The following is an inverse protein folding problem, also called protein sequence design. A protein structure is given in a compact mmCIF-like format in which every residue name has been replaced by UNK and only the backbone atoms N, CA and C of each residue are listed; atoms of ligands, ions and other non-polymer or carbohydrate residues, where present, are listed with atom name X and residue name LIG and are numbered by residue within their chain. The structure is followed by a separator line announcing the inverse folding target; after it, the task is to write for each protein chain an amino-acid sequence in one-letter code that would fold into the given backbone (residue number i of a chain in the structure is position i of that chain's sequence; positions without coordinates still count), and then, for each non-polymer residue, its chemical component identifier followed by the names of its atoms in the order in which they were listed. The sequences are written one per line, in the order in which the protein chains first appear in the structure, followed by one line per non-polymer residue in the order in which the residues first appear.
data_IF_677934585067
#
_entry.id   IF_677934585067
#
_cell.length_a   1.000
_cell.length_b   1.000
_cell.length_c   1.000
_cell.angle_alpha   90.00
_cell.angle_beta   90.00
_cell.angle_gamma   90.00
#
_symmetry.space_group_name_H-M   'P 1'
#
loop_
_entity.id
_entity.type
_entity.pdbx_description
1 polymer ?
#
# COMPACT_ATOMS: atom_id res chain seq x y z
N UNK A 1 -4.35 -10.33 1.97
CA UNK A 1 -2.37 -10.32 2.67
C UNK A 1 -1.87 -10.48 1.33
N UNK A 2 -0.72 -9.29 1.16
CA UNK A 2 -0.24 -9.55 -0.39
C UNK A 2 1.32 -10.05 0.06
N UNK A 3 1.21 -11.39 -0.22
CA UNK A 3 2.49 -12.13 -0.14
C UNK A 3 3.24 -11.32 -1.44
N UNK A 4 4.43 -10.59 -0.63
CA UNK A 4 5.21 -9.95 -2.21
C UNK A 4 6.36 -10.85 -1.75
N UNK A 5 6.29 -11.78 -2.41
CA UNK A 5 7.51 -12.97 -2.61
C UNK A 5 8.27 -12.29 -4.22
N UNK A 6 9.36 -10.81 -3.22
CA UNK A 6 9.66 -10.00 -4.39
C UNK A 6 11.29 -11.22 -4.49
N UNK A 7 11.22 -11.65 -5.74
CA UNK A 7 12.44 -12.04 -5.81
C UNK A 7 13.02 -10.64 -7.46
N UNK A 8 13.78 -9.84 -6.06
CA UNK A 8 14.80 -8.87 -6.81
C UNK A 8 15.82 -9.78 -7.35
N UNK A 9 15.50 -9.83 -8.83
CA UNK A 9 16.62 -10.17 -9.63
C UNK A 9 18.17 -9.94 -9.84
N UNK A 10 18.70 -9.49 -8.61
CA UNK A 10 19.83 -9.43 -8.17
C UNK A 10 20.05 -10.87 -7.23
N UNK A 11 20.28 -12.12 -7.36
CA UNK A 11 20.59 -13.12 -6.30
C UNK A 11 19.88 -13.13 -4.74
N UNK A 12 18.88 -12.40 -5.00
CA UNK A 12 18.36 -12.41 -3.72
C UNK A 12 17.93 -13.25 -2.88
N UNK A 13 17.58 -13.79 -1.59
CA UNK A 13 17.01 -15.21 -1.19
C UNK A 13 15.78 -14.47 -0.31
N UNK A 14 14.59 -14.61 -1.06
CA UNK A 14 13.07 -14.12 -0.05
C UNK A 14 13.12 -15.37 1.22
N UNK A 15 12.94 -14.57 2.15
CA UNK A 15 12.20 -15.59 3.68
C UNK A 15 11.22 -15.11 3.96
N UNK A 16 10.19 -15.92 3.32
CA UNK A 16 8.89 -15.71 4.58
C UNK A 16 8.68 -16.21 5.95
N UNK A 17 8.52 -15.00 6.60
CA UNK A 17 8.65 -14.92 7.61
C UNK A 17 7.24 -14.12 8.42
N UNK A 18 6.65 -14.87 9.52
CA UNK A 18 5.86 -14.07 10.77
C UNK A 18 6.57 -13.39 11.84
N UNK A 19 7.72 -14.26 12.33
CA UNK A 19 8.27 -13.97 13.33
C UNK A 19 9.20 -13.69 13.80
N UNK A 20 9.76 -14.86 13.12
CA UNK A 20 11.69 -14.80 13.30
C UNK A 20 12.59 -13.85 12.55
N UNK A 21 12.29 -13.38 11.50
CA UNK A 21 13.14 -12.25 11.03
C UNK A 21 12.52 -11.23 11.03
N UNK A 22 13.48 -9.95 11.67
CA UNK A 22 12.82 -8.96 11.98
C UNK A 22 13.99 -7.59 11.64
N UNK A 23 13.98 -6.52 11.56
CA UNK A 23 15.23 -5.36 11.49
C UNK A 23 15.02 -4.98 12.60
N UNK A 24 16.88 -4.72 13.09
CA UNK A 24 16.98 -4.15 14.47
C UNK A 24 15.73 -3.34 15.19
N UNK A 25 14.85 -2.84 14.68
CA UNK A 25 13.39 -1.83 15.30
C UNK A 25 12.52 -3.09 15.55
N UNK A 26 12.91 -4.39 14.90
CA UNK A 26 11.35 -5.35 14.75
C UNK A 26 10.59 -5.07 13.66
N UNK A 27 10.98 -4.36 12.97
CA UNK A 27 9.66 -4.08 11.65
C UNK A 27 10.22 -4.78 10.67
N UNK A 28 9.43 -4.77 9.61
CA UNK A 28 9.42 -5.86 8.17
C UNK A 28 8.67 -4.40 7.34
N UNK A 29 9.23 -4.81 6.01
CA UNK A 29 10.32 -5.62 5.60
C UNK A 29 11.67 -5.13 5.62
N UNK A 30 12.87 -5.79 5.45
CA UNK A 30 13.98 -5.44 5.45
C UNK A 30 14.74 -5.82 4.99
N UNK A 31 15.87 -5.47 4.45
CA UNK A 31 17.03 -5.87 3.79
C UNK A 31 18.56 -6.29 4.61
N UNK A 32 19.18 -7.38 4.32
CA UNK A 32 20.88 -7.78 4.66
C UNK A 32 21.29 -7.78 3.34
N UNK A 33 22.51 -7.08 3.37
CA UNK A 33 23.50 -6.92 2.35
C UNK A 33 24.68 -7.07 2.69
N UNK A 34 25.14 -8.33 2.52
CA UNK A 34 26.85 -8.33 2.94
C UNK A 34 26.65 -8.60 4.57
N UNK A 35 25.87 -8.73 4.99
CA UNK A 35 25.51 -8.84 6.44
C UNK A 35 25.61 -7.32 7.62
N UNK A 36 25.28 -6.09 6.42
CA UNK A 36 24.88 -5.18 6.32
C UNK A 36 23.54 -5.01 6.65
N UNK A 37 22.57 -4.10 7.94
CA UNK A 37 21.50 -4.00 7.24
C UNK A 37 21.36 -2.13 6.27
N UNK A 38 20.59 -2.68 5.37
CA UNK A 38 20.59 -1.43 4.56
C UNK A 38 19.01 -0.56 4.82
N UNK A 39 18.75 0.36 5.20
CA UNK A 39 17.34 1.06 5.75
C UNK A 39 16.45 1.78 4.75
N UNK A 40 17.80 2.86 3.98
CA UNK A 40 17.08 3.71 2.78
C UNK A 40 18.21 3.33 1.81
N UNK A 41 17.18 2.87 0.80
CA UNK A 41 17.81 3.13 -0.45
C UNK A 41 16.96 3.88 -1.75
N UNK A 42 17.38 5.28 -1.56
CA UNK A 42 16.79 5.85 -2.63
C UNK A 42 18.29 6.17 -3.75
N UNK A 43 18.13 4.90 -4.24
CA UNK A 43 19.57 4.79 -5.01
C UNK A 43 19.16 5.73 -6.57
N UNK A 44 19.95 6.60 -6.89
CA UNK A 44 20.28 7.16 -8.12
C UNK A 44 19.16 8.50 -7.74
N UNK A 45 18.74 8.95 -7.20
CA UNK A 45 17.87 10.23 -6.84
C UNK A 45 18.38 11.11 -6.62
N UNK A 46 18.67 12.57 -7.05
CA UNK A 46 18.97 13.48 -6.29
C UNK A 46 18.83 15.34 -6.56
N UNK A 47 19.30 15.91 -5.73
CA UNK A 47 18.59 17.58 -5.48
C UNK A 47 16.97 17.12 -4.93
N UNK A 48 16.21 18.14 -6.20
CA UNK A 48 14.54 18.02 -6.30
C UNK A 48 14.01 17.25 -6.26
N UNK A 49 14.17 15.90 -6.61
CA UNK A 49 13.83 14.29 -6.52
C UNK A 49 13.84 14.00 -5.79
N UNK A 50 15.01 13.68 -4.86
CA UNK A 50 15.53 13.02 -3.53
C UNK A 50 14.00 13.77 -3.03
N UNK A 51 14.29 15.20 -2.59
CA UNK A 51 13.07 16.00 -1.73
C UNK A 51 11.64 15.60 -2.07
N UNK A 52 11.21 15.33 -3.15
CA UNK A 52 10.06 14.89 -3.59
C UNK A 52 9.75 13.96 -3.19
N UNK A 53 10.45 12.77 -3.67
CA UNK A 53 10.78 11.18 -3.36
C UNK A 53 10.22 11.03 -1.92
N UNK A 54 10.71 11.73 -1.08
CA UNK A 54 11.10 11.85 0.35
C UNK A 54 9.78 11.96 0.74
N UNK A 55 9.08 13.66 0.54
CA UNK A 55 7.93 14.06 0.41
C UNK A 55 7.01 12.93 0.41
N UNK A 56 7.00 12.30 -0.75
CA UNK A 56 5.94 11.84 -1.50
C UNK A 56 5.96 10.21 -0.49
N UNK A 57 6.80 10.06 -0.05
CA UNK A 57 6.67 8.55 0.65
C UNK A 57 6.34 8.55 2.14
N UNK A 58 6.25 9.37 2.83
CA UNK A 58 5.80 10.49 3.80
C UNK A 58 4.48 10.51 4.07
N UNK A 59 3.92 11.18 2.57
CA UNK A 59 2.60 11.18 2.60
C UNK A 59 1.68 9.99 2.52
N UNK A 60 2.75 9.17 1.61
CA UNK A 60 1.91 7.69 1.09
C UNK A 60 1.68 6.86 2.66
N UNK A 61 2.65 6.79 3.61
CA UNK A 61 3.11 5.86 4.76
C UNK A 61 1.80 6.66 5.61
N UNK A 62 1.59 7.42 5.69
CA UNK A 62 0.66 7.87 7.02
C UNK A 62 -0.89 8.51 6.05
N UNK A 63 -0.64 9.20 5.35
CA UNK A 63 -2.07 10.09 4.98
C UNK A 63 -2.81 9.09 4.03
N UNK A 64 -2.10 8.77 2.75
CA UNK A 64 -2.54 7.53 2.02
C UNK A 64 -3.29 6.16 2.57
N UNK A 65 -2.14 6.18 3.75
CA UNK A 65 -2.31 4.60 4.35
C UNK A 65 -3.46 4.61 5.40
N UNK A 66 -3.30 6.02 6.21
CA UNK A 66 -4.74 5.59 6.99
C UNK A 66 -6.25 5.72 6.53
N UNK A 67 -5.96 6.71 5.06
CA UNK A 67 -7.00 6.97 4.74
C UNK A 67 -7.63 5.59 3.81
N UNK A 68 -6.57 4.68 3.15
CA UNK A 68 -6.96 3.66 2.58
C UNK A 68 -7.57 2.52 3.79
N UNK A 69 -6.82 2.90 5.10
CA UNK A 69 -7.13 1.48 5.49
C UNK A 69 -8.48 1.23 6.52
N UNK A 70 -8.46 2.84 6.68
CA UNK A 70 -9.95 3.60 7.20
C UNK A 70 -11.21 2.98 6.05
N UNK A 71 -10.85 3.36 4.82
CA UNK A 71 -12.03 2.89 4.10
C UNK A 71 -12.33 0.87 3.45
N UNK A 72 -11.04 0.81 3.89
CA UNK A 72 -10.81 -0.92 3.56
C UNK A 72 -11.49 -1.41 4.64
N UNK A 73 -11.68 -1.14 6.30
CA UNK A 73 -12.03 -2.11 7.27
C UNK A 73 -13.00 -1.60 7.89
N UNK A 74 -13.07 -0.15 7.95
CA UNK A 74 -14.65 0.56 9.34
C UNK A 74 -15.35 0.07 8.28
N UNK A 75 -15.81 0.86 7.23
CA UNK A 75 -17.17 0.64 6.66
C UNK A 75 -17.03 -0.96 5.75
N UNK A 76 -16.48 -1.53 5.78
CA UNK A 76 -16.16 -2.88 4.84
C UNK A 76 -15.63 -4.28 5.69
N UNK A 77 -15.85 -4.03 7.44
CA UNK A 77 -15.47 -4.86 7.62
C UNK A 77 -15.64 -6.23 7.80
N UNK A 78 -17.31 -6.79 7.72
CA UNK A 78 -17.16 -8.27 7.22
C UNK A 78 -16.70 -8.54 6.03
N UNK A 79 -16.40 -7.71 4.92
CA UNK A 79 -16.13 -7.81 3.95
C UNK A 79 -14.35 -8.12 3.70
N UNK A 80 -13.93 -7.13 4.44
CA UNK A 80 -12.67 -7.64 4.62
C UNK A 80 -11.82 -8.96 5.79
N UNK A 81 -13.01 -8.90 6.05
CA UNK A 81 -13.07 -10.71 7.15
C UNK A 81 -13.25 -11.71 6.74
N UNK A 82 -13.69 -11.72 5.56
CA UNK A 82 -14.41 -12.77 4.57
C UNK A 82 -13.39 -13.53 4.38
N UNK A 83 -13.81 -14.86 3.63
CA UNK A 83 -12.79 -16.06 3.95
C UNK A 83 -11.86 -15.94 2.55
N UNK A 84 -12.59 -15.44 1.27
CA UNK A 84 -12.06 -14.77 0.41
C UNK A 84 -11.26 -14.11 0.33
N UNK A 85 -10.92 -12.89 1.56
CA UNK A 85 -9.63 -12.04 1.39
C UNK A 85 -8.29 -12.67 2.07
N UNK A 86 -8.98 -13.52 3.95
CA UNK A 86 -8.43 -13.84 4.74
C UNK A 86 -7.54 -14.97 4.21
N UNK A 87 -8.69 -15.59 3.50
CA UNK A 87 -8.08 -17.27 3.39
C UNK A 87 -8.27 -18.28 4.45
N UNK A 88 -9.38 -17.55 5.71
CA UNK A 88 -9.09 -18.40 7.00
C UNK A 88 -10.94 -18.80 7.05
N UNK A 89 -11.14 -19.53 7.01
CA UNK A 89 -13.21 -20.54 7.16
C UNK A 89 -13.28 -20.29 8.54
N UNK A 90 -13.81 -18.93 9.40
CA UNK A 90 -13.88 -19.08 10.37
C UNK A 90 -15.98 -19.15 10.01
N UNK A 91 -16.34 -19.13 10.84
CA UNK A 91 -18.35 -18.96 11.23
C UNK A 91 -18.84 -17.90 11.34
N UNK A 92 -19.56 -17.67 10.50
CA UNK A 92 -20.02 -16.06 10.54
C UNK A 92 -19.99 -15.21 11.44
N UNK A 93 -20.58 -15.66 12.92
CA UNK A 93 -20.39 -15.00 14.30
C UNK A 93 -19.07 -14.38 15.02
N UNK A 94 -18.07 -15.39 14.24
CA UNK A 94 -16.50 -15.00 14.99
C UNK A 94 -16.04 -14.25 14.10
N UNK A 95 -16.63 -14.28 12.45
CA UNK A 95 -16.01 -13.23 11.19
C UNK A 95 -16.43 -11.69 11.68
N UNK A 96 -17.72 -11.55 12.01
CA UNK A 96 -18.22 -10.60 12.43
C UNK A 96 -17.73 -9.93 13.60
N UNK A 97 -17.58 -10.90 15.01
CA UNK A 97 -17.10 -10.30 15.99
C UNK A 97 -15.64 -9.69 15.90
N UNK A 98 -15.08 -10.13 15.29
CA UNK A 98 -13.55 -9.71 14.78
C UNK A 98 -13.77 -8.56 13.74
N UNK A 99 -14.33 -8.61 12.75
CA UNK A 99 -14.88 -7.62 12.02
C UNK A 99 -14.70 -6.16 13.02
N UNK A 100 -15.87 -5.97 13.78
CA UNK A 100 -16.31 -5.42 14.32
C UNK A 100 -15.22 -4.87 15.92
N UNK A 101 -14.34 -5.58 16.20
CA UNK A 101 -13.48 -5.70 16.57
C UNK A 101 -12.01 -4.91 16.18
N UNK A 102 -11.98 -5.11 15.07
CA UNK A 102 -10.69 -4.79 14.03
C UNK A 102 -11.27 -3.42 13.67
N UNK A 103 -12.03 -3.09 13.42
CA UNK A 103 -12.83 -1.84 12.41
C UNK A 103 -12.67 -0.33 13.71
N UNK A 104 -13.38 -1.48 14.98
CA UNK A 104 -13.50 -0.01 16.35
C UNK A 104 -11.74 0.30 16.28
N UNK A 105 -10.43 -0.88 16.77
CA UNK A 105 -9.58 -0.57 16.46
C UNK A 105 -8.62 0.31 15.26
N UNK A 106 -8.73 0.12 14.29
CA UNK A 106 -8.65 1.35 13.03
C UNK A 106 -9.22 2.08 12.79
N UNK A 107 -10.75 2.15 13.27
CA UNK A 107 -11.25 3.82 13.78
C UNK A 107 -10.43 4.80 14.90
N UNK A 108 -10.28 4.17 15.91
CA UNK A 108 -9.55 4.59 17.20
C UNK A 108 -7.92 5.49 16.61
N UNK A 109 -7.73 4.17 15.58
CA UNK A 109 -5.67 4.61 15.42
C UNK A 109 -6.18 5.70 14.34
N UNK A 110 -7.05 5.63 13.36
CA UNK A 110 -7.38 6.71 11.93
C UNK A 110 -7.51 8.00 13.01
N UNK A 111 -8.39 7.83 14.45
CA UNK A 111 -8.83 9.09 14.75
C UNK A 111 -7.69 9.78 15.53
N UNK A 112 -6.45 8.65 15.67
CA UNK A 112 -5.46 9.55 16.76
C UNK A 112 -4.64 10.15 15.76
N UNK A 113 -4.78 9.73 14.98
CA UNK A 113 -3.07 10.29 13.34
C UNK A 113 -3.89 11.14 13.06
N UNK A 114 -5.36 10.69 12.04
CA UNK A 114 -5.74 11.93 11.34
C UNK A 114 -6.67 12.93 11.97
N UNK A 115 -6.78 13.28 13.48
CA UNK A 115 -7.77 14.15 14.44
C UNK A 115 -9.47 13.54 14.14
N UNK A 116 -9.28 12.69 14.04
CA UNK A 116 -10.98 12.43 13.83
C UNK A 116 -11.94 13.01 12.92
N UNK A 117 -11.35 13.25 11.48
CA UNK A 117 -12.18 13.76 10.43
C UNK A 117 -13.30 12.52 10.23
N UNK A 118 -14.16 13.28 10.05
CA UNK A 118 -15.65 13.21 9.04
C UNK A 118 -15.11 12.52 7.78
N UNK A 119 -15.79 11.19 7.52
CA UNK A 119 -15.73 10.09 6.66
C UNK A 119 -15.39 11.38 5.11
N UNK A 120 -16.58 12.09 4.65
CA UNK A 120 -16.03 12.88 3.27
C UNK A 120 -14.69 13.77 3.98
N UNK A 121 -14.42 14.11 4.86
CA UNK A 121 -12.71 15.04 4.96
C UNK A 121 -11.54 13.79 4.22
N UNK A 122 -11.97 12.41 4.42
CA UNK A 122 -11.04 11.41 4.10
C UNK A 122 -10.73 11.12 3.09
N UNK A 123 -12.41 10.98 2.44
CA UNK A 123 -12.08 10.71 0.89
C UNK A 123 -11.67 12.16 0.25
N UNK A 124 -11.58 13.27 0.51
CA UNK A 124 -10.82 14.19 0.29
C UNK A 124 -9.24 14.45 0.12
N UNK A 125 -9.08 14.03 1.36
CA UNK A 125 -7.54 13.89 1.54
C UNK A 125 -7.36 12.57 0.96
N UNK A 126 -7.59 11.50 0.57
CA UNK A 126 -6.94 10.20 -0.18
C UNK A 126 -7.17 10.78 -1.58
N UNK A 127 -8.06 11.47 -2.31
CA UNK A 127 -8.30 12.20 -3.53
C UNK A 127 -7.04 13.11 -3.93
N UNK A 128 -6.84 14.09 -2.82
CA UNK A 128 -5.78 14.81 -2.92
C UNK A 128 -4.45 14.30 -3.18
N UNK A 129 -4.07 13.53 -2.23
CA UNK A 129 -2.62 12.20 -1.87
C UNK A 129 -2.64 11.86 -3.40
N UNK A 130 -3.76 11.51 -4.08
CA UNK A 130 -4.06 10.18 -5.34
C UNK A 130 -3.48 11.27 -6.56
N UNK A 131 -4.17 12.56 -6.17
CA UNK A 131 -3.58 14.01 -7.44
C UNK A 131 -2.34 13.91 -7.19
N UNK A 132 -1.52 14.28 -6.17
CA UNK A 132 -0.44 14.61 -6.06
C UNK A 132 0.81 13.42 -6.34
N UNK A 133 0.49 12.43 -6.38
CA UNK A 133 0.73 11.24 -6.73
C UNK A 133 0.95 11.06 -8.44
N UNK A 134 -0.49 11.67 -9.50
CA UNK A 134 -0.21 11.74 -10.12
C UNK A 134 0.23 12.90 -11.31
N UNK A 135 0.17 14.22 -10.10
CA UNK A 135 1.19 14.86 -10.85
C UNK A 135 2.32 14.65 -10.44
N UNK A 136 3.00 14.18 -9.66
CA UNK A 136 4.26 13.67 -9.71
C UNK A 136 4.55 12.73 -11.36
N UNK A 137 3.54 12.15 -11.10
CA UNK A 137 3.66 10.92 -12.00
C UNK A 137 3.85 11.82 -13.60
N UNK A 138 2.70 12.41 -13.99
CA UNK A 138 2.45 12.97 -15.37
C UNK A 138 2.83 12.03 -16.14
N UNK A 139 3.36 12.25 -17.61
CA UNK A 139 3.60 10.97 -18.81
C UNK A 139 4.58 10.20 -18.52
N UNK A 140 5.15 10.23 -16.96
CA UNK A 140 6.33 9.13 -16.74
C UNK A 140 5.66 7.71 -16.83
N UNK A 141 6.89 7.14 -16.87
CA UNK A 141 6.46 5.61 -16.89
C UNK A 141 6.95 5.03 -15.42
N UNK A 142 7.39 5.71 -14.51
CA UNK A 142 7.60 5.51 -13.51
C UNK A 142 7.45 6.76 -12.56
N UNK A 143 7.51 7.28 -11.30
CA UNK A 143 7.46 8.31 -10.37
C UNK A 143 8.60 9.48 -11.52
N UNK A 144 9.88 9.10 -10.85
CA UNK A 144 10.89 10.05 -11.00
C UNK A 144 11.48 9.24 -12.87
N UNK A 145 10.65 8.83 -13.65
CA UNK A 145 11.66 8.57 -15.31
C UNK A 145 10.80 7.04 -15.69
N UNK A 146 12.17 6.46 -15.61
CA UNK A 146 12.61 5.62 -16.62
C UNK A 146 13.10 4.12 -15.78
N UNK A 147 13.34 4.01 -14.72
CA UNK A 147 13.40 3.06 -14.24
C UNK A 147 12.48 3.49 -12.55
N UNK A 148 11.73 2.15 -12.19
CA UNK A 148 11.69 1.96 -10.95
C UNK A 148 12.45 2.11 -9.95
N UNK A 149 11.59 3.23 -8.71
CA UNK A 149 12.35 3.58 -7.27
C UNK A 149 11.99 2.78 -6.22
N UNK A 150 11.99 3.32 -4.95
CA UNK A 150 11.73 2.78 -3.68
C UNK A 150 10.51 3.27 -3.50
N UNK A 151 10.42 4.53 -4.23
CA UNK A 151 8.98 5.32 -3.83
C UNK A 151 7.80 4.98 -4.83
N UNK A 152 8.15 3.92 -6.06
CA UNK A 152 7.29 3.36 -6.85
C UNK A 152 6.88 2.24 -5.91
N UNK A 153 7.83 1.71 -5.30
CA UNK A 153 7.31 0.73 -4.72
C UNK A 153 6.63 0.94 -3.59
N UNK A 154 6.80 2.00 -2.69
CA UNK A 154 6.02 2.30 -1.42
C UNK A 154 4.65 3.08 -2.00
N UNK A 155 4.49 3.95 -2.88
CA UNK A 155 3.05 3.75 -3.46
C UNK A 155 2.48 2.76 -4.19
N UNK A 156 3.30 1.88 -4.90
CA UNK A 156 2.41 1.01 -5.84
C UNK A 156 1.74 0.00 -4.39
N UNK A 157 3.00 -0.09 -3.17
CA UNK A 157 2.61 -1.34 -2.05
C UNK A 157 1.35 -0.82 -1.40
N UNK A 158 1.27 0.86 -1.12
CA UNK A 158 -0.16 1.18 -0.78
C UNK A 158 -1.43 1.10 -1.04
N UNK A 159 -0.92 1.24 -2.64
CA UNK A 159 -2.56 1.48 -3.69
C UNK A 159 -2.91 -0.03 -3.70
N UNK A 160 -2.41 -1.19 -4.41
CA UNK A 160 -2.56 -1.86 -4.62
C UNK A 160 -2.47 -3.29 -3.37
N UNK A 161 -2.33 -2.84 -2.28
CA UNK A 161 -3.20 -3.56 -1.10
C UNK A 161 -4.83 -3.43 -0.47
N UNK A 162 -4.81 -2.51 -1.55
CA UNK A 162 -7.07 -2.22 -1.44
C UNK A 162 -7.28 -2.32 -2.90
N UNK A 163 -6.89 -1.65 -4.00
CA UNK A 163 -7.20 -1.79 -5.33
C UNK A 163 -7.68 -3.25 -5.47
N UNK A 164 -6.90 -4.09 -5.57
CA UNK A 164 -7.10 -5.73 -6.20
C UNK A 164 -7.64 -6.15 -5.16
N UNK A 165 -8.16 -5.78 -4.01
CA UNK A 165 -9.18 -6.45 -3.52
C UNK A 165 -10.50 -7.01 -3.84
N UNK A 166 -11.37 -7.96 -3.98
CA UNK A 166 -12.18 -8.50 -4.29
C UNK A 166 -13.60 -7.58 -3.75
N UNK A 167 -13.76 -6.58 -3.79
CA UNK A 167 -14.49 -5.74 -3.54
C UNK A 167 -14.74 -4.02 -3.87
N UNK A 168 -15.84 -3.52 -4.12
CA UNK A 168 -15.57 -2.10 -4.72
C UNK A 168 -15.29 -1.18 -3.41
N UNK A 169 -13.98 -0.25 -3.58
CA UNK A 169 -14.02 0.73 -2.11
C UNK A 169 -13.85 1.92 -3.10
N UNK A 170 -13.60 3.00 -2.27
CA UNK A 170 -13.52 4.28 -2.16
C UNK A 170 -11.95 4.67 -3.50
N UNK A 171 -10.70 3.98 -3.30
CA UNK A 171 -9.32 4.05 -4.08
C UNK A 171 -9.87 3.28 -5.66
N UNK A 172 -10.94 2.52 -5.49
CA UNK A 172 -11.37 1.73 -6.96
C UNK A 172 -12.30 2.97 -7.55
N UNK A 173 -13.09 3.32 -7.16
CA UNK A 173 -13.62 4.47 -7.53
C UNK A 173 -12.52 5.69 -7.90
N UNK A 174 -12.58 6.46 -7.10
CA UNK A 174 -11.06 7.38 -7.43
C UNK A 174 -10.38 6.98 -8.73
N UNK A 175 -9.43 5.64 -8.98
CA UNK A 175 -8.56 5.52 -10.10
C UNK A 175 -8.95 4.81 -11.35
N UNK A 176 -10.59 4.42 -11.35
CA UNK A 176 -11.48 4.12 -12.69
C UNK A 176 -11.86 5.34 -12.91
N UNK A 177 -12.36 6.27 -12.26
CA UNK A 177 -13.21 7.82 -12.60
C UNK A 177 -12.95 8.11 -12.68
N UNK A 178 -11.39 9.13 -11.99
CA UNK A 178 -10.96 10.39 -11.83
C UNK A 178 -9.06 10.18 -12.51
N UNK A 179 -8.49 9.31 -11.74
CA UNK A 179 -7.39 9.08 -12.09
C UNK A 179 -6.82 7.37 -12.74
N UNK A 180 -7.44 7.51 -14.12
CA UNK A 180 -6.94 6.17 -14.82
C UNK A 180 -5.53 6.51 -14.71
N UNK A 181 -4.24 7.30 -15.13
CA UNK A 181 -2.97 7.04 -15.44
C UNK A 181 -2.21 6.77 -14.37
N UNK A 182 -2.91 6.78 -12.72
CA UNK A 182 -2.30 6.08 -11.81
C UNK A 182 -2.76 4.80 -11.68
N UNK A 183 -4.26 4.40 -12.13
CA UNK A 183 -4.46 2.97 -12.07
C UNK A 183 -3.20 2.07 -13.75
N UNK A 184 -3.20 3.22 -14.72
CA UNK A 184 -2.30 2.38 -15.69
C UNK A 184 -0.86 2.42 -14.60
N UNK A 185 -0.01 2.52 -13.82
CA UNK A 185 0.97 2.97 -13.05
C UNK A 185 1.01 1.57 -12.54
N UNK A 186 -0.10 1.96 -11.95
CA UNK A 186 -0.05 0.66 -10.79
C UNK A 186 -0.10 -0.85 -11.83
N UNK A 187 -1.00 -0.81 -12.56
CA UNK A 187 -1.67 -2.31 -13.48
C UNK A 187 0.46 -1.89 -14.30
N UNK A 188 1.00 -1.34 -14.22
CA UNK A 188 1.76 -1.42 -15.52
C UNK A 188 3.46 -2.31 -14.49
N UNK A 189 3.34 -1.59 -12.92
CA UNK A 189 3.97 -2.29 -11.94
C UNK A 189 3.95 -3.32 -11.72
N UNK A 190 2.33 -4.45 -11.38
CA UNK A 190 1.44 -5.47 -11.20
C UNK A 190 2.20 -6.55 -12.48
N UNK A 191 2.10 -6.09 -13.76
CA UNK A 191 2.15 -7.27 -15.02
C UNK A 191 3.82 -7.36 -15.10
N UNK A 192 4.99 -6.59 -15.02
CA UNK A 192 6.19 -6.24 -14.93
C UNK A 192 7.11 -7.09 -14.15
N UNK A 193 6.52 -6.85 -12.75
CA UNK A 193 7.29 -7.00 -11.54
C UNK A 193 6.78 -8.26 -10.89
N UNK A 194 5.24 -8.70 -11.34
CA UNK A 194 4.35 -9.55 -10.66
C UNK A 194 3.62 -10.45 -11.93
N UNK A 195 4.14 -11.07 -12.73
CA UNK A 195 3.62 -11.84 -13.86
C UNK A 195 3.46 -12.79 -13.33
N UNK A 196 3.33 -13.58 -12.13
CA UNK A 196 2.93 -14.64 -11.34
C UNK A 196 1.27 -14.31 -10.54
N UNK A 197 1.06 -12.88 -10.48
CA UNK A 197 -0.29 -12.30 -9.99
C UNK A 197 -1.15 -12.43 -11.21
N UNK A 198 -1.65 -13.48 -11.02
CA UNK A 198 -2.84 -13.50 -12.34
C UNK A 198 -3.81 -13.20 -11.36
N UNK A 199 -4.81 -12.49 -12.00
CA UNK A 199 -6.46 -12.26 -11.29
C UNK A 199 -6.87 -14.16 -11.85
N UNK A 200 -7.38 -14.58 -10.47
CA UNK A 200 -8.24 -15.42 -10.27
C UNK A 200 -9.47 -14.96 -10.25
#
# INVERSE_FOLDING_TARGET
MLRINERLRTGGQVIGTYRKYRSSHGLLPFIELNGQRIEDSQDGLTGAERGTARALERMVDVSTFYALIYDKVVPNGPAFMSRTVTGIPLPAFLSNMFAKKFSETIRRRCNGVLGGLPRENMKESLRRDIRAIDDVLQDKKFLFGGKMTVTDCAVFGQLATTFYLPYRQLVTDLLEDEFPRVRHYIQRIRQHYYPEWKDE
#
